data_IF_735750543949
#
_entry.id   IF_735750543949
#
_cell.length_a   1.000
_cell.length_b   1.000
_cell.length_c   1.000
_cell.angle_alpha   90.00
_cell.angle_beta   90.00
_cell.angle_gamma   90.00
#
_symmetry.space_group_name_H-M   'P 1'
#
loop_
_entity.id
_entity.type
_entity.pdbx_description
1 polymer ?
#
# COMPACT_ATOMS: atom_id res chain seq x y z
N UNK A 1 5.02 -82.00 72.21
CA UNK A 1 5.13 -83.13 71.48
C UNK A 1 4.99 -83.22 69.99
N UNK A 2 6.14 -82.95 69.33
CA UNK A 2 6.39 -83.51 67.80
C UNK A 2 6.03 -82.45 66.70
N UNK A 3 6.49 -81.68 65.78
CA UNK A 3 7.78 -82.32 65.07
C UNK A 3 7.29 -81.70 63.48
N UNK A 4 7.93 -81.02 62.94
CA UNK A 4 8.67 -80.45 61.80
C UNK A 4 7.76 -80.49 60.16
N UNK A 5 7.97 -79.22 59.37
CA UNK A 5 7.74 -79.55 58.10
C UNK A 5 7.87 -78.47 57.14
N UNK A 6 8.07 -78.44 56.31
CA UNK A 6 9.34 -76.74 55.73
C UNK A 6 8.68 -76.68 53.98
N UNK A 7 8.79 -75.99 53.61
CA UNK A 7 9.18 -75.56 52.31
C UNK A 7 8.04 -75.53 51.06
N UNK A 8 7.46 -73.86 50.92
CA UNK A 8 7.77 -73.80 49.24
C UNK A 8 6.37 -74.11 48.49
N UNK A 9 6.24 -72.95 47.41
CA UNK A 9 5.91 -73.64 46.24
C UNK A 9 4.98 -72.88 45.62
N UNK A 10 5.04 -71.38 45.01
CA UNK A 10 4.65 -70.83 43.48
C UNK A 10 2.83 -71.13 43.16
N UNK A 11 2.47 -69.91 42.63
CA UNK A 11 2.23 -69.53 41.74
C UNK A 11 0.89 -69.33 41.15
N UNK A 12 0.67 -68.09 40.39
CA UNK A 12 -1.08 -67.92 39.88
C UNK A 12 -2.22 -68.40 39.49
N UNK A 13 -3.26 -67.74 39.13
CA UNK A 13 -3.90 -66.34 38.92
C UNK A 13 -4.94 -66.15 38.82
N UNK A 14 -5.61 -64.92 39.01
CA UNK A 14 -6.94 -64.21 38.35
C UNK A 14 -8.07 -64.71 38.57
N UNK A 15 -8.96 -63.96 39.08
CA UNK A 15 -10.26 -63.68 37.95
C UNK A 15 -10.75 -62.16 39.32
N UNK A 16 -10.11 -60.62 38.90
CA UNK A 16 -11.19 -59.66 39.74
C UNK A 16 -11.28 -58.88 38.04
N UNK A 17 -12.55 -59.05 37.57
CA UNK A 17 -13.02 -58.08 36.65
C UNK A 17 -13.11 -56.65 37.23
N UNK A 18 -12.48 -55.66 36.55
CA UNK A 18 -12.58 -54.28 36.74
C UNK A 18 -12.78 -53.77 35.32
N UNK A 19 -14.20 -53.37 35.47
CA UNK A 19 -14.34 -52.26 34.01
C UNK A 19 -14.10 -50.75 34.59
N UNK A 20 -13.02 -51.16 33.65
CA UNK A 20 -12.49 -49.29 33.39
C UNK A 20 -13.54 -49.08 32.21
N UNK A 21 -14.31 -48.11 32.54
CA UNK A 21 -14.73 -46.95 31.20
C UNK A 21 -13.28 -46.18 31.12
N UNK A 22 -13.12 -46.08 29.61
CA UNK A 22 -11.64 -45.90 28.94
C UNK A 22 -12.27 -44.00 29.29
N UNK A 23 -11.51 -43.74 30.44
CA UNK A 23 -11.87 -41.87 30.47
C UNK A 23 -11.80 -41.66 28.61
N UNK A 24 -12.78 -40.55 29.04
CA UNK A 24 -13.23 -40.46 27.45
C UNK A 24 -12.13 -39.39 27.17
N UNK A 25 -11.70 -39.44 26.18
CA UNK A 25 -10.22 -39.16 25.04
C UNK A 25 -11.52 -38.05 24.83
N UNK A 26 -11.61 -36.74 25.31
CA UNK A 26 -11.94 -35.33 25.06
C UNK A 26 -10.46 -35.21 24.03
N UNK A 27 -10.34 -36.14 22.99
CA UNK A 27 -9.12 -36.03 22.01
C UNK A 27 -9.94 -35.18 21.11
N UNK A 28 -9.80 -33.49 21.73
CA UNK A 28 -10.29 -32.20 21.06
C UNK A 28 -9.92 -32.66 19.35
N UNK A 29 -11.40 -33.09 18.97
CA UNK A 29 -11.21 -32.92 17.42
C UNK A 29 -11.05 -32.22 16.84
N UNK A 30 -9.85 -31.59 16.26
CA UNK A 30 -8.83 -30.52 15.62
C UNK A 30 -9.90 -30.66 14.38
N UNK A 31 -10.64 -29.76 14.63
CA UNK A 31 -11.72 -29.39 13.00
C UNK A 31 -10.82 -29.04 12.26
N UNK A 32 -10.86 -30.11 10.88
CA UNK A 32 -10.03 -29.98 10.12
C UNK A 32 -10.93 -28.83 9.52
N UNK A 33 -10.64 -27.44 9.59
CA UNK A 33 -10.68 -26.41 8.61
C UNK A 33 -10.37 -26.81 7.72
N UNK A 34 -11.31 -26.94 6.97
CA UNK A 34 -11.10 -26.57 5.17
C UNK A 34 -11.02 -25.36 4.80
N UNK A 35 -9.42 -24.40 5.43
CA UNK A 35 -9.53 -23.58 5.14
C UNK A 35 -9.20 -23.34 3.46
N UNK A 36 -10.02 -22.91 2.28
CA UNK A 36 -9.67 -22.73 1.29
C UNK A 36 -8.45 -21.80 1.25
N UNK A 37 -7.54 -22.40 0.40
CA UNK A 37 -6.26 -21.80 0.84
C UNK A 37 -6.25 -20.34 0.23
N UNK A 38 -6.27 -19.07 1.55
CA UNK A 38 -6.24 -17.75 0.98
C UNK A 38 -5.14 -17.06 0.39
N UNK A 39 -4.72 -17.31 -0.79
CA UNK A 39 -3.14 -17.23 -1.16
C UNK A 39 -3.44 -15.77 -2.57
N UNK A 40 -2.19 -14.99 -2.49
CA UNK A 40 -2.06 -14.15 -3.33
C UNK A 40 -1.55 -14.48 -4.36
N UNK A 41 -1.86 -14.77 -5.41
CA UNK A 41 -0.19 -14.62 -6.74
C UNK A 41 -0.12 -12.93 -7.75
N UNK A 42 0.72 -12.74 -7.45
CA UNK A 42 1.33 -11.70 -7.87
C UNK A 42 2.72 -11.43 -8.92
N UNK A 43 2.18 -10.66 -10.00
CA UNK A 43 3.27 -10.59 -10.96
C UNK A 43 3.62 -8.67 -11.10
N UNK A 44 5.03 -8.18 -11.19
CA UNK A 44 4.92 -7.04 -11.40
C UNK A 44 5.66 -6.92 -12.86
N UNK A 45 4.38 -6.31 -13.33
CA UNK A 45 4.61 -6.38 -15.51
C UNK A 45 6.60 -5.59 -15.00
N UNK A 46 7.01 -4.80 -14.85
CA UNK A 46 8.02 -3.39 -15.06
C UNK A 46 9.72 -4.19 -14.23
N UNK A 47 9.51 -4.72 -13.09
CA UNK A 47 10.46 -5.28 -12.03
C UNK A 47 10.58 -7.00 -12.38
N UNK A 48 9.71 -7.62 -12.76
CA UNK A 48 9.33 -8.96 -13.45
C UNK A 48 9.32 -9.88 -11.79
N UNK A 49 9.36 -9.06 -10.51
CA UNK A 49 9.26 -10.02 -9.23
C UNK A 49 7.93 -10.25 -9.01
N UNK A 50 8.02 -11.48 -8.26
CA UNK A 50 6.90 -12.46 -8.10
C UNK A 50 6.13 -12.50 -6.72
N UNK A 51 5.00 -12.61 -6.28
CA UNK A 51 4.86 -13.28 -4.77
C UNK A 51 3.59 -13.60 -5.58
N UNK A 52 4.56 -15.34 -5.30
CA UNK A 52 3.54 -16.73 -4.84
C UNK A 52 2.92 -17.15 -3.74
N UNK A 53 1.84 -17.39 -3.55
CA UNK A 53 1.46 -17.77 -3.08
C UNK A 53 1.53 -17.17 -1.40
N UNK A 54 0.87 -15.90 -1.12
CA UNK A 54 1.49 -15.22 -0.38
C UNK A 54 0.66 -14.93 0.61
N UNK A 55 0.11 -16.13 2.13
CA UNK A 55 -0.84 -15.52 2.65
C UNK A 55 -0.73 -13.91 3.58
N UNK A 56 -1.36 -13.24 2.73
CA UNK A 56 -1.49 -11.60 3.03
C UNK A 56 -1.90 -11.45 4.33
N UNK A 57 -3.25 -12.01 4.62
CA UNK A 57 -4.25 -11.49 5.56
C UNK A 57 -5.01 -12.83 6.12
N UNK A 58 -4.79 -12.26 7.33
CA UNK A 58 -5.92 -13.30 8.58
C UNK A 58 -6.73 -12.93 9.03
N UNK A 59 -7.79 -12.74 8.47
CA UNK A 59 -9.07 -12.59 8.77
C UNK A 59 -9.01 -13.20 10.04
N UNK A 60 -9.78 -12.45 11.20
CA UNK A 60 -10.34 -13.14 11.97
C UNK A 60 -11.58 -13.85 12.41
N UNK A 61 -11.35 -15.28 12.41
CA UNK A 61 -12.11 -16.16 12.39
C UNK A 61 -13.69 -15.47 13.03
N UNK A 62 -13.45 -14.98 14.17
CA UNK A 62 -14.74 -14.02 14.79
C UNK A 62 -14.74 -13.14 13.89
N UNK A 63 -14.67 -12.02 13.55
CA UNK A 63 -14.71 -10.95 12.80
C UNK A 63 -13.96 -11.12 11.57
N UNK A 64 -14.89 -10.89 10.53
CA UNK A 64 -14.42 -10.80 8.93
C UNK A 64 -13.91 -9.80 8.83
N UNK A 65 -14.03 -8.52 9.51
CA UNK A 65 -13.54 -7.14 9.14
C UNK A 65 -12.36 -6.74 9.78
N UNK A 66 -11.75 -7.65 10.83
CA UNK A 66 -10.36 -7.70 11.64
C UNK A 66 -9.41 -8.19 10.91
N UNK A 67 -8.73 -7.98 9.69
CA UNK A 67 -7.83 -8.34 8.95
C UNK A 67 -6.82 -7.53 9.26
N UNK A 68 -5.25 -8.45 9.31
CA UNK A 68 -4.13 -7.89 9.43
C UNK A 68 -3.20 -8.40 8.77
N UNK A 69 -2.10 -7.73 8.16
CA UNK A 69 -1.11 -8.26 7.12
C UNK A 69 0.36 -8.16 8.09
N UNK A 70 0.68 -9.74 8.39
CA UNK A 70 1.60 -10.14 9.12
C UNK A 70 3.05 -8.93 8.89
N UNK A 71 3.98 -8.58 9.60
CA UNK A 71 5.06 -7.41 8.92
C UNK A 71 5.86 -8.01 8.12
N UNK A 72 6.27 -9.62 8.13
CA UNK A 72 7.23 -10.13 7.07
C UNK A 72 6.57 -9.82 5.69
N UNK A 73 4.96 -10.14 5.68
CA UNK A 73 4.00 -10.37 4.64
C UNK A 73 3.70 -8.96 4.03
N UNK A 74 3.71 -7.55 4.89
CA UNK A 74 4.26 -6.16 4.33
C UNK A 74 4.99 -5.95 3.69
N UNK A 75 6.40 -6.37 4.68
CA UNK A 75 7.71 -5.58 4.12
C UNK A 75 7.52 -6.22 2.59
N UNK A 76 7.72 -7.51 2.54
CA UNK A 76 7.55 -8.24 0.92
C UNK A 76 6.50 -7.37 0.00
N UNK A 77 5.72 -7.01 0.23
CA UNK A 77 4.45 -6.29 -0.45
C UNK A 77 4.94 -4.69 -0.67
N UNK A 78 5.19 -4.47 0.27
CA UNK A 78 5.31 -3.03 0.52
C UNK A 78 7.02 -2.60 -1.04
N UNK A 79 7.85 -3.33 -0.49
CA UNK A 79 9.40 -3.86 -1.40
C UNK A 79 8.64 -4.10 -2.66
N UNK A 80 7.11 -5.17 -2.96
CA UNK A 80 7.08 -5.62 -4.47
C UNK A 80 5.78 -4.26 -5.06
N UNK A 81 5.28 -3.98 -4.41
CA UNK A 81 4.79 -2.48 -5.11
C UNK A 81 5.34 -1.57 -4.75
N UNK A 82 6.93 -1.04 -4.66
CA UNK A 82 7.84 -0.23 -4.56
C UNK A 82 7.83 1.08 -6.08
N UNK A 83 7.88 1.97 -5.83
CA UNK A 83 8.15 2.55 -7.14
C UNK A 83 9.38 2.16 -8.30
N UNK A 84 8.91 1.52 -9.29
CA UNK A 84 9.97 0.50 -9.99
C UNK A 84 11.08 1.58 -10.73
N UNK A 85 10.67 2.58 -10.79
CA UNK A 85 11.71 3.79 -11.51
C UNK A 85 12.74 4.19 -10.39
N UNK A 86 12.60 4.09 -9.27
CA UNK A 86 13.05 4.75 -8.19
C UNK A 86 13.71 3.62 -7.37
N UNK A 87 12.99 2.97 -6.86
CA UNK A 87 13.16 1.91 -5.91
C UNK A 87 12.39 2.34 -4.96
N UNK A 88 11.62 3.53 -4.43
CA UNK A 88 11.80 3.81 -3.22
C UNK A 88 10.39 3.24 -2.90
N UNK A 89 10.16 2.57 -1.29
CA UNK A 89 8.93 2.29 -1.19
C UNK A 89 8.00 3.05 -0.16
N UNK A 90 6.78 2.93 0.34
CA UNK A 90 6.07 3.17 1.22
C UNK A 90 5.47 2.37 1.82
N UNK A 91 4.50 2.89 2.88
CA UNK A 91 3.38 2.16 3.57
C UNK A 91 2.52 1.54 2.53
N UNK A 92 1.99 0.52 2.99
CA UNK A 92 1.15 0.33 1.87
C UNK A 92 -0.20 0.18 2.67
N UNK A 93 -1.32 0.46 2.54
CA UNK A 93 -2.52 0.35 3.86
C UNK A 93 -2.96 -1.09 3.32
N UNK A 94 -3.49 -1.48 4.56
CA UNK A 94 -4.03 -3.10 4.99
C UNK A 94 -5.63 -3.14 3.64
N UNK A 95 -6.27 -1.86 4.06
CA UNK A 95 -7.48 -1.90 3.02
C UNK A 95 -7.25 -2.51 1.58
N UNK A 96 -6.20 -1.86 0.87
CA UNK A 96 -5.42 -2.07 -0.46
C UNK A 96 -5.21 -3.34 -0.86
N UNK A 97 -4.49 -3.69 0.47
CA UNK A 97 -4.12 -5.36 0.01
C UNK A 97 -4.80 -5.85 0.16
N UNK A 98 -6.15 -6.09 1.28
CA UNK A 98 -7.71 -6.80 1.24
C UNK A 98 -8.24 -6.67 -0.41
N UNK A 99 -8.69 -5.70 -0.96
CA UNK A 99 -8.89 -5.31 -2.11
C UNK A 99 -8.50 -5.93 -2.94
N UNK A 100 -7.01 -5.78 -3.14
CA UNK A 100 -6.17 -6.83 -4.17
C UNK A 100 -6.04 -8.20 -4.13
N UNK A 101 -6.59 -8.69 -2.24
CA UNK A 101 -6.98 -10.03 -2.26
C UNK A 101 -8.62 -10.15 -2.73
N UNK A 102 -9.33 -9.84 -2.26
CA UNK A 102 -10.75 -10.66 -2.70
C UNK A 102 -10.62 -10.35 -4.37
N UNK A 103 -10.14 -9.28 -5.17
CA UNK A 103 -10.09 -9.83 -6.52
C UNK A 103 -9.51 -11.07 -6.62
N UNK A 104 -8.03 -10.91 -6.16
CA UNK A 104 -7.50 -12.56 -6.30
C UNK A 104 -8.15 -13.45 -5.90
N UNK A 105 -9.41 -13.43 -4.98
CA UNK A 105 -10.19 -14.86 -4.50
C UNK A 105 -11.02 -14.86 -5.84
N UNK A 106 -11.93 -14.32 -6.13
CA UNK A 106 -12.67 -13.79 -7.05
C UNK A 106 -12.64 -14.58 -8.64
N UNK A 107 -11.25 -14.49 -9.15
CA UNK A 107 -11.34 -14.54 -10.31
C UNK A 107 -10.08 -15.67 -10.10
N UNK A 108 -9.50 -15.99 -9.21
CA UNK A 108 -8.49 -17.35 -9.22
C UNK A 108 -7.66 -17.27 -10.14
N UNK A 109 -6.99 -16.28 -10.36
CA UNK A 109 -6.11 -15.94 -11.51
C UNK A 109 -5.12 -15.02 -11.08
N UNK A 110 -3.09 -14.61 -11.38
CA UNK A 110 -2.48 -14.13 -11.43
C UNK A 110 -2.82 -12.71 -11.34
N UNK A 111 -2.73 -12.05 -10.30
CA UNK A 111 -2.64 -10.32 -10.41
C UNK A 111 -1.38 -9.55 -11.39
N UNK A 112 -1.36 -9.11 -12.35
CA UNK A 112 -0.24 -8.55 -13.35
C UNK A 112 -0.09 -7.02 -12.45
N UNK A 113 0.22 -6.83 -11.28
CA UNK A 113 0.84 -4.98 -10.76
C UNK A 113 1.80 -4.00 -12.07
N UNK A 114 0.90 -3.36 -13.17
CA UNK A 114 1.22 -2.28 -13.65
C UNK A 114 2.40 -1.27 -12.60
N UNK A 115 1.54 -0.73 -11.86
CA UNK A 115 2.26 0.01 -11.22
C UNK A 115 1.42 -0.04 -9.60
N UNK A 116 2.82 -0.13 -8.55
CA UNK A 116 2.23 0.66 -7.15
C UNK A 116 2.32 2.28 -6.82
N UNK A 117 3.25 1.86 -5.60
CA UNK A 117 4.05 3.81 -5.03
C UNK A 117 4.40 4.18 -6.32
N UNK A 118 4.52 5.27 -6.17
CA UNK A 118 5.38 6.68 -7.66
C UNK A 118 5.60 7.97 -6.73
N UNK A 119 6.83 7.96 -6.66
CA UNK A 119 7.32 9.03 -5.61
C UNK A 119 7.35 10.22 -6.54
N UNK A 120 7.17 10.48 -7.57
CA UNK A 120 7.71 11.67 -8.54
C UNK A 120 6.00 11.78 -9.20
N UNK A 121 5.34 11.39 -8.38
CA UNK A 121 4.07 11.91 -8.85
C UNK A 121 3.49 12.90 -8.11
N UNK A 122 2.19 13.87 -8.65
CA UNK A 122 1.48 15.19 -8.12
C UNK A 122 1.19 14.63 -6.29
N UNK A 123 1.38 15.63 -5.73
CA UNK A 123 1.00 15.39 -4.39
C UNK A 123 -0.18 14.96 -3.99
N UNK A 124 -1.67 15.28 -4.82
CA UNK A 124 -2.75 14.82 -4.85
C UNK A 124 -3.12 13.38 -5.39
N UNK A 125 -1.71 12.57 -5.97
CA UNK A 125 -1.89 11.32 -6.74
C UNK A 125 -2.31 10.51 -5.42
N UNK A 126 -3.24 9.32 -5.56
CA UNK A 126 -2.90 8.18 -4.40
C UNK A 126 -1.55 7.31 -4.83
N UNK A 127 -1.41 7.29 -6.23
CA UNK A 127 -0.10 6.47 -6.14
C UNK A 127 1.19 6.67 -5.32
N UNK A 128 1.20 8.45 -5.14
CA UNK A 128 2.54 8.87 -4.38
C UNK A 128 2.08 8.80 -3.04
N UNK A 129 0.80 7.79 -2.22
CA UNK A 129 0.87 7.88 -1.28
C UNK A 129 0.94 6.56 -0.83
N UNK A 130 1.54 5.27 -1.84
CA UNK A 130 0.97 3.70 -1.95
C UNK A 130 -0.28 4.00 -1.13
N UNK A 131 -1.52 4.24 -1.92
CA UNK A 131 -2.61 4.00 -1.65
C UNK A 131 -3.68 3.57 -2.48
N UNK A 132 -2.93 3.37 -4.21
CA UNK A 132 -3.30 3.30 -5.42
C UNK A 132 -2.52 1.82 -6.36
N UNK A 133 -2.96 1.13 -7.02
CA UNK A 133 -2.29 0.52 -8.01
C UNK A 133 -3.03 0.14 -9.05
N UNK A 134 -2.41 0.23 -10.55
CA UNK A 134 -2.77 -0.14 -11.24
C UNK A 134 -2.55 -1.49 -11.71
N UNK A 135 -3.96 -2.31 -12.54
CA UNK A 135 -3.18 -4.16 -12.43
C UNK A 135 -4.11 -4.34 -13.60
N UNK A 136 -3.79 -6.06 -13.67
CA UNK A 136 -4.63 -6.97 -14.84
C UNK A 136 -4.85 -7.55 -14.14
N UNK A 137 -5.96 -8.52 -14.27
CA UNK A 137 -5.99 -10.12 -14.08
C UNK A 137 -5.69 -10.37 -15.32
N UNK A 138 -4.49 -12.10 -15.07
CA UNK A 138 -4.26 -13.12 -16.43
C UNK A 138 -6.03 -13.67 -16.97
N UNK A 139 -5.44 -13.31 -18.21
CA UNK A 139 -6.51 -14.09 -18.74
C UNK A 139 -8.41 -13.83 -18.61
N UNK A 140 -8.78 -12.51 -18.22
CA UNK A 140 -9.72 -11.67 -17.38
C UNK A 140 -9.86 -10.35 -18.43
N UNK A 141 -11.08 -9.81 -18.48
CA UNK A 141 -11.15 -8.65 -19.38
C UNK A 141 -11.09 -7.55 -17.90
N UNK A 142 -10.19 -6.34 -18.49
CA UNK A 142 -10.13 -5.48 -17.70
C UNK A 142 -11.74 -4.50 -17.05
N UNK A 143 -12.34 -4.58 -17.84
CA UNK A 143 -13.53 -4.23 -17.85
C UNK A 143 -14.75 -4.97 -16.95
N UNK A 144 -14.33 -6.58 -16.69
CA UNK A 144 -15.32 -7.46 -15.77
C UNK A 144 -14.34 -7.19 -14.27
N UNK A 145 -12.95 -6.86 -14.36
CA UNK A 145 -12.46 -6.75 -13.12
C UNK A 145 -12.90 -5.29 -12.35
N UNK A 146 -13.50 -4.23 -13.44
CA UNK A 146 -13.32 -3.08 -12.77
C UNK A 146 -15.01 -2.84 -12.47
N UNK A 147 -15.88 -4.04 -13.13
CA UNK A 147 -16.97 -3.96 -12.93
C UNK A 147 -17.31 -4.32 -11.40
N UNK A 148 -16.36 -5.87 -11.30
CA UNK A 148 -16.04 -6.03 -10.01
C UNK A 148 -15.63 -5.36 -8.59
N UNK A 149 -14.74 -4.34 -8.84
CA UNK A 149 -14.50 -3.48 -7.86
C UNK A 149 -14.84 -2.58 -7.37
N UNK A 150 -16.52 -2.05 -8.16
CA UNK A 150 -17.28 -1.32 -7.67
C UNK A 150 -18.08 -1.77 -6.94
N UNK A 151 -17.88 -2.62 -6.31
CA UNK A 151 -19.10 -3.05 -5.16
C UNK A 151 -18.14 -2.87 -4.08
N UNK A 152 -17.07 -2.57 -4.19
CA UNK A 152 -16.20 -2.05 -3.37
C UNK A 152 -16.33 -0.75 -2.50
N UNK A 153 -16.18 -0.84 -1.21
CA UNK A 153 -16.39 0.96 -0.77
C UNK A 153 -15.44 1.19 -0.23
N UNK A 154 -15.48 3.03 -0.27
CA UNK A 154 -14.36 4.07 0.22
C UNK A 154 -13.39 3.25 -0.92
N UNK A 155 -13.29 3.92 -1.35
CA UNK A 155 -12.47 3.56 -3.22
C UNK A 155 -12.51 4.22 -4.61
N UNK A 156 -11.29 4.85 -5.19
CA UNK A 156 -11.31 5.19 -6.34
C UNK A 156 -11.19 3.65 -7.24
N UNK A 157 -11.91 3.95 -8.31
CA UNK A 157 -12.16 2.91 -9.42
C UNK A 157 -12.00 3.34 -11.02
N UNK A 158 -11.26 3.04 -11.40
CA UNK A 158 -10.84 3.53 -12.77
C UNK A 158 -10.85 2.43 -13.88
N UNK A 159 -11.55 2.60 -14.89
CA UNK A 159 -11.70 1.74 -16.22
C UNK A 159 -10.41 2.29 -16.86
N UNK A 160 -9.27 1.53 -17.50
CA UNK A 160 -8.73 1.79 -18.36
C UNK A 160 -8.65 1.37 -20.02
N UNK A 161 -9.57 1.19 -20.86
CA UNK A 161 -9.58 0.21 -22.06
C UNK A 161 -8.53 0.24 -23.05
N UNK A 162 -7.94 1.45 -23.50
CA UNK A 162 -6.88 1.17 -24.33
C UNK A 162 -5.53 0.95 -23.21
N UNK A 163 -5.38 1.21 -22.26
CA UNK A 163 -4.17 0.76 -21.58
C UNK A 163 -4.09 -0.60 -20.96
N UNK A 164 -5.11 -0.95 -20.82
CA UNK A 164 -5.53 -2.58 -20.75
C UNK A 164 -5.71 -3.02 -19.13
N UNK A 165 -5.97 -1.87 -18.52
CA UNK A 165 -5.67 -2.35 -16.71
C UNK A 165 -6.96 -1.54 -16.06
N UNK A 166 -7.01 -1.71 -14.98
CA UNK A 166 -8.04 -1.39 -13.84
C UNK A 166 -6.93 -0.56 -12.96
N UNK A 167 -7.50 0.56 -12.30
CA UNK A 167 -6.84 1.75 -11.36
C UNK A 167 -7.72 1.12 -9.73
N UNK A 168 -7.03 0.64 -8.78
CA UNK A 168 -7.95 0.74 -7.45
C UNK A 168 -6.96 1.84 -6.67
N UNK A 169 -7.54 2.29 -6.11
CA UNK A 169 -7.14 3.21 -4.77
C UNK A 169 -7.63 2.91 -3.35
N UNK A 170 -7.50 3.48 -2.31
CA UNK A 170 -8.13 3.84 -0.89
C UNK A 170 -7.71 4.99 -0.35
N UNK A 171 -10.09 4.95 -0.52
CA UNK A 171 -9.97 7.02 0.24
C UNK A 171 -10.96 6.80 0.80
N UNK A 172 -11.69 7.64 0.48
CA UNK A 172 -12.73 8.31 2.26
C UNK A 172 -14.29 8.14 1.74
N UNK A 173 -14.73 8.42 0.28
CA UNK A 173 -15.39 8.45 -0.51
C UNK A 173 -15.32 7.72 -1.67
N UNK A 174 -16.45 6.98 -2.40
CA UNK A 174 -16.14 6.22 -3.79
C UNK A 174 -16.23 7.04 -5.16
N UNK A 175 -15.31 6.94 -5.82
CA UNK A 175 -15.57 7.56 -7.39
C UNK A 175 -15.40 6.40 -8.36
N UNK A 176 -15.82 6.53 -9.63
CA UNK A 176 -15.25 5.78 -10.75
C UNK A 176 -15.18 6.55 -11.95
N UNK A 177 -14.73 5.93 -12.78
CA UNK A 177 -14.74 6.93 -14.02
C UNK A 177 -14.32 5.53 -14.84
N UNK A 178 -14.00 6.54 -16.09
CA UNK A 178 -13.63 5.51 -17.60
C UNK A 178 -12.60 6.66 -18.38
N UNK A 179 -11.44 5.79 -18.58
CA UNK A 179 -10.12 6.87 -19.32
C UNK A 179 -9.81 6.35 -20.28
N UNK A 180 -10.10 6.82 -21.48
CA UNK A 180 -10.46 6.07 -23.04
C UNK A 180 -9.06 6.56 -23.47
N UNK A 181 -8.02 7.54 -23.29
CA UNK A 181 -6.47 7.58 -22.69
C UNK A 181 -5.42 7.00 -23.21
N UNK A 182 -4.62 6.58 -24.26
CA UNK A 182 -3.82 5.85 -24.53
C UNK A 182 -2.14 5.91 -23.64
N UNK A 183 -1.52 5.09 -23.42
CA UNK A 183 -0.03 5.19 -22.82
C UNK A 183 0.25 6.71 -22.91
N UNK A 184 0.59 7.53 -22.23
CA UNK A 184 1.52 8.95 -22.51
C UNK A 184 0.62 9.99 -22.89
N UNK A 185 -0.73 9.64 -23.23
CA UNK A 185 -1.83 10.84 -23.61
C UNK A 185 -2.54 11.46 -22.15
N UNK A 186 -3.03 12.61 -22.81
CA UNK A 186 -4.31 13.03 -21.19
C UNK A 186 -5.33 12.52 -21.00
N UNK A 187 -5.62 12.55 -19.92
CA UNK A 187 -6.54 11.86 -19.39
C UNK A 187 -7.76 12.29 -20.53
N UNK A 188 -8.53 11.52 -20.86
CA UNK A 188 -9.50 11.24 -22.16
C UNK A 188 -11.18 10.73 -21.20
N UNK A 189 -11.75 11.56 -20.10
CA UNK A 189 -12.87 11.08 -19.67
C UNK A 189 -14.10 10.96 -19.91
N UNK A 190 -14.40 9.20 -20.19
CA UNK A 190 -16.23 9.10 -21.21
C UNK A 190 -16.87 9.96 -20.03
N UNK A 191 -17.64 10.76 -20.95
CA UNK A 191 -18.54 11.37 -20.20
C UNK A 191 -19.92 10.29 -19.17
N UNK A 192 -20.50 11.04 -18.64
CA UNK A 192 -21.77 9.85 -17.99
C UNK A 192 -21.22 9.41 -16.63
N UNK A 193 -19.96 8.91 -16.48
CA UNK A 193 -19.69 7.76 -15.71
C UNK A 193 -18.70 8.05 -14.78
N UNK A 194 -18.17 9.30 -15.32
CA UNK A 194 -17.06 9.86 -13.89
C UNK A 194 -18.17 10.48 -12.97
N UNK A 195 -18.39 10.46 -11.47
CA UNK A 195 -18.99 10.99 -10.46
C UNK A 195 -18.12 12.26 -10.69
N UNK A 196 -18.68 13.37 -10.93
CA UNK A 196 -18.45 14.83 -10.94
C UNK A 196 -17.17 14.91 -9.99
N UNK A 197 -15.84 15.32 -9.97
CA UNK A 197 -14.80 16.01 -9.15
C UNK A 197 -15.50 16.80 -8.14
N UNK A 198 -15.37 16.80 -7.06
CA UNK A 198 -15.63 18.52 -6.49
C UNK A 198 -15.29 19.61 -7.11
N UNK A 199 -15.84 20.55 -7.54
CA UNK A 199 -15.47 21.77 -8.52
C UNK A 199 -14.71 22.82 -7.28
N UNK A 200 -13.59 22.38 -8.00
CA UNK A 200 -11.92 23.36 -7.12
C UNK A 200 -12.78 25.24 -6.63
N UNK A 201 -12.98 25.22 -5.62
CA UNK A 201 -13.37 26.67 -4.61
C UNK A 201 -12.17 27.54 -5.28
N UNK A 202 -12.35 28.34 -6.01
CA UNK A 202 -11.92 29.23 -6.58
C UNK A 202 -11.71 30.28 -5.45
N UNK A 203 -10.45 30.06 -4.36
CA UNK A 203 -10.02 31.15 -3.70
C UNK A 203 -10.24 32.45 -4.41
N UNK A 204 -11.72 33.07 -3.94
CA UNK A 204 -12.26 34.39 -4.14
C UNK A 204 -10.59 35.34 -3.80
N UNK A 205 -9.71 35.83 -4.32
CA UNK A 205 -8.69 36.73 -3.78
C UNK A 205 -9.76 38.21 -3.20
N UNK A 206 -8.87 38.14 -1.59
CA UNK A 206 -9.07 38.95 -1.00
C UNK A 206 -8.68 40.73 -2.17
N UNK A 207 -9.38 41.20 -2.79
CA UNK A 207 -9.01 42.39 -3.31
C UNK A 207 -8.63 43.71 -2.09
N UNK A 208 -7.68 43.65 -1.20
CA UNK A 208 -7.76 44.78 -0.79
C UNK A 208 -7.91 46.13 -0.88
N UNK A 209 -8.89 46.93 -1.33
CA UNK A 209 -8.93 47.95 -1.69
C UNK A 209 -8.09 48.91 -0.22
N UNK A 210 -7.21 49.08 -0.48
CA UNK A 210 -6.01 50.90 -0.16
C UNK A 210 -6.48 51.81 -0.20
N UNK A 211 -7.39 52.52 -0.32
CA UNK A 211 -7.05 53.72 -0.17
C UNK A 211 -6.72 54.64 0.70
N UNK A 212 -5.73 55.66 0.50
CA UNK A 212 -5.59 56.72 1.43
C UNK A 212 -5.34 56.89 2.54
N UNK A 213 -3.53 58.04 2.83
CA UNK A 213 -3.96 58.97 2.72
C UNK A 213 -2.14 59.63 2.63
N UNK A 214 -2.46 61.08 2.10
CA UNK A 214 -1.42 61.51 2.16
C UNK A 214 -1.24 62.67 3.37
N UNK A 215 0.41 63.17 3.74
CA UNK A 215 1.14 63.96 4.40
C UNK A 215 2.46 64.10 3.68
N UNK A 216 3.08 64.79 3.38
CA UNK A 216 2.85 66.25 3.26
C UNK A 216 4.62 67.22 3.31
N UNK A 217 5.06 68.00 2.62
CA UNK A 217 6.07 68.53 2.31
C UNK A 217 7.51 67.90 1.54
N UNK A 218 7.92 68.56 0.77
CA UNK A 218 8.50 69.65 0.01
C UNK A 218 9.82 69.82 0.92
N UNK A 219 10.90 70.40 -0.10
CA UNK A 219 11.77 70.34 -1.78
C UNK A 219 12.80 70.70 -1.22
N UNK A 220 13.24 71.04 -2.42
CA UNK A 220 14.80 71.65 -2.74
C UNK A 220 16.00 70.78 -2.97
N UNK A 221 16.68 70.50 -4.28
CA UNK A 221 16.89 71.41 -5.43
C UNK A 221 18.00 71.06 -5.81
N UNK A 222 18.50 71.02 -6.89
CA UNK A 222 19.92 71.24 -8.48
C UNK A 222 21.06 70.21 -7.37
N UNK A 223 21.69 69.00 -8.14
CA UNK A 223 22.62 69.64 -9.77
C UNK A 223 23.95 69.26 -8.87
N UNK A 224 24.57 68.76 -9.76
CA UNK A 224 26.16 68.80 -10.05
C UNK A 224 26.38 67.30 -9.53
N UNK A 225 27.36 66.24 -10.22
CA UNK A 225 27.89 66.49 -11.19
C UNK A 225 29.66 66.15 -10.82
N UNK A 226 30.44 65.46 -10.81
CA UNK A 226 32.23 65.19 -11.55
C UNK A 226 32.57 64.06 -10.58
N UNK A 227 32.86 63.02 -11.92
CA UNK A 227 34.66 62.65 -12.14
C UNK A 227 35.51 62.43 -10.24
N UNK A 228 35.83 61.59 -10.42
CA UNK A 228 37.06 60.62 -10.85
C UNK A 228 38.16 61.08 -9.41
N UNK A 229 38.76 59.69 -8.63
CA UNK A 229 39.84 60.05 -7.85
C UNK A 229 39.90 58.62 -6.74
N UNK A 230 40.61 58.09 -7.49
CA UNK A 230 42.09 57.42 -7.47
C UNK A 230 42.48 57.18 -5.99
N UNK A 231 43.49 55.76 -5.88
CA UNK A 231 44.18 55.01 -5.12
C UNK A 231 44.27 55.48 -3.11
N UNK A 232 45.16 53.94 -2.87
CA UNK A 232 45.70 53.25 -2.81
C UNK A 232 46.83 52.87 -1.91
N UNK A 233 46.80 51.71 -1.90
CA UNK A 233 48.22 50.93 -0.94
C UNK A 233 47.71 49.60 -0.27
N UNK A 234 47.40 48.78 -0.11
CA UNK A 234 48.78 48.15 -0.45
C UNK A 234 48.94 47.30 1.00
N UNK A 235 49.49 45.97 1.89
CA UNK A 235 50.07 45.14 1.62
C UNK A 235 49.45 43.76 1.90
N UNK A 236 49.95 42.92 1.07
CA UNK A 236 51.19 41.68 0.82
C UNK A 236 51.45 41.14 1.59
N UNK A 237 51.56 39.38 1.20
CA UNK A 237 52.05 38.80 2.26
C UNK A 237 51.87 37.05 1.62
N UNK A 238 51.90 36.94 0.26
CA UNK A 238 52.41 35.25 0.30
C UNK A 238 53.73 34.94 0.42
N UNK A 239 54.07 33.48 1.10
CA UNK A 239 54.00 32.59 -0.30
C UNK A 239 54.30 31.47 0.60
N UNK A 240 53.62 30.08 0.47
CA UNK A 240 54.27 29.18 -0.11
C UNK A 240 55.81 28.62 0.12
N UNK A 241 56.41 26.77 0.41
CA UNK A 241 55.92 25.49 0.13
C UNK A 241 56.78 25.16 1.24
N UNK A 242 56.46 23.71 1.02
CA UNK A 242 57.89 22.87 0.41
C UNK A 242 57.21 21.22 1.31
N UNK A 243 58.06 20.66 0.15
CA UNK A 243 57.55 19.16 -0.14
C UNK A 243 58.42 18.15 1.10
N UNK A 244 57.50 17.29 1.47
CA UNK A 244 58.55 16.11 1.35
C UNK A 244 57.49 15.09 1.30
#
# INVERSE_FOLDING_TARGET
MSLFGRVRGWALLLALGLVLAPAGDVLAKKRKFNVKRYHLTLRHVNTKDRVDNLWVIRVDPKDKNRQWVGKRARKRLEHFLRDWRTGKQTRVPERLLWYLYLVGQRFDKPIHIVSGYRSKERKTSRHRHGKAVDFRVEGVDPKEVWEYCKRFDRVGIGYYPNSKFVHLDVRDKSYYWIDESGPGEEADYREGVAQKKPKRKKRRGKSGKRRGKRAGKSADKAGKGKQSKRRARKRAGAVAADRR
#
